data_IF_060344232839
#
_entry.id   IF_060344232839
#
_cell.length_a   1.000
_cell.length_b   1.000
_cell.length_c   1.000
_cell.angle_alpha   90.00
_cell.angle_beta   90.00
_cell.angle_gamma   90.00
#
_symmetry.space_group_name_H-M   'P 1'
#
loop_
_entity.id
_entity.type
_entity.pdbx_description
1 polymer ?
#
# COMPACT_ATOMS: atom_id res chain seq x y z
N UNK A 1 -14.25 10.19 7.52
CA UNK A 1 -13.54 8.53 7.11
C UNK A 1 -14.24 7.64 7.88
N UNK A 2 -14.65 8.21 9.37
CA UNK A 2 -15.64 7.32 10.23
C UNK A 2 -16.99 6.98 9.54
N UNK A 3 -17.40 7.18 8.42
CA UNK A 3 -18.95 7.02 7.55
C UNK A 3 -18.31 5.79 6.93
N UNK A 4 -17.04 4.92 6.56
CA UNK A 4 -16.39 4.15 5.50
C UNK A 4 -16.42 2.97 6.51
N UNK A 5 -15.92 3.16 7.91
CA UNK A 5 -15.36 1.72 8.65
C UNK A 5 -17.06 0.93 9.34
N UNK A 6 -16.53 -0.10 9.48
CA UNK A 6 -17.70 -0.80 10.26
C UNK A 6 -17.78 0.00 11.84
N UNK A 7 -19.48 -0.20 12.16
CA UNK A 7 -19.31 0.72 13.59
C UNK A 7 -18.62 0.27 14.43
N UNK A 8 -18.27 -1.27 14.79
CA UNK A 8 -17.32 -2.05 16.07
C UNK A 8 -15.89 -1.16 16.26
N UNK A 9 -15.61 -0.44 14.90
CA UNK A 9 -13.93 0.84 15.06
C UNK A 9 -14.89 1.92 15.33
N UNK A 10 -14.12 2.42 16.18
CA UNK A 10 -14.30 4.02 16.74
C UNK A 10 -13.19 4.41 17.36
N UNK A 11 -12.88 6.20 17.19
CA UNK A 11 -12.07 6.78 17.81
C UNK A 11 -12.06 6.38 19.24
N UNK A 12 -10.81 6.27 19.96
CA UNK A 12 -10.61 6.58 21.32
C UNK A 12 -10.67 8.15 21.54
N UNK A 13 -11.53 8.23 22.12
CA UNK A 13 -11.46 9.59 23.07
C UNK A 13 -10.10 10.03 23.71
N UNK A 14 -9.33 9.20 24.33
CA UNK A 14 -8.47 9.50 24.99
C UNK A 14 -6.89 9.93 24.16
N UNK A 15 -7.00 9.66 23.08
CA UNK A 15 -5.61 8.99 22.30
C UNK A 15 -6.02 9.59 20.79
N UNK A 16 -5.61 11.07 20.37
CA UNK A 16 -5.92 11.27 19.21
C UNK A 16 -5.41 10.35 18.00
N UNK A 17 -4.44 9.68 18.14
CA UNK A 17 -3.78 8.01 17.03
C UNK A 17 -4.19 6.82 17.34
N UNK A 18 -5.37 7.00 17.85
CA UNK A 18 -5.64 5.78 18.20
C UNK A 18 -6.85 5.30 18.08
N UNK A 19 -7.78 4.08 17.29
CA UNK A 19 -8.95 3.77 17.19
C UNK A 19 -9.49 2.46 17.74
N UNK A 20 -10.37 2.66 18.62
CA UNK A 20 -10.80 1.35 20.05
C UNK A 20 -11.58 0.36 18.58
N UNK A 21 -10.83 -0.90 19.41
CA UNK A 21 -12.33 -1.96 18.88
C UNK A 21 -12.56 -3.19 19.91
N UNK A 22 -14.07 -3.42 20.12
CA UNK A 22 -14.57 -4.58 21.09
C UNK A 22 -13.98 -6.28 19.63
N UNK A 23 -13.36 -6.20 19.10
CA UNK A 23 -13.23 -7.50 18.35
C UNK A 23 -11.65 -7.79 18.01
N UNK A 24 -10.66 -6.35 17.91
CA UNK A 24 -9.62 -6.76 17.94
C UNK A 24 -8.83 -5.47 19.01
N UNK A 25 -6.89 -5.95 19.06
CA UNK A 25 -6.53 -4.87 19.96
C UNK A 25 -6.88 -3.31 19.31
N UNK A 26 -5.96 -2.57 19.87
CA UNK A 26 -6.29 -1.09 19.67
C UNK A 26 -5.97 -1.03 18.55
N UNK A 27 -6.37 -0.36 17.48
CA UNK A 27 -5.74 0.02 16.24
C UNK A 27 -5.26 1.45 15.64
N UNK A 28 -4.27 1.16 15.13
CA UNK A 28 -3.14 2.38 15.13
C UNK A 28 -3.75 3.18 13.77
N UNK A 29 -3.62 4.17 13.39
CA UNK A 29 -3.85 5.30 12.70
C UNK A 29 -3.51 5.43 11.16
N UNK A 30 -2.19 4.46 10.90
CA UNK A 30 -1.57 3.95 10.25
C UNK A 30 -2.10 2.66 9.21
N UNK A 31 -2.61 1.64 10.42
CA UNK A 31 -3.58 0.89 9.87
C UNK A 31 -4.36 1.10 9.50
N UNK A 32 -5.62 2.20 9.94
CA UNK A 32 -6.33 2.54 9.41
C UNK A 32 -6.64 3.49 8.10
N UNK A 33 -5.45 3.62 8.01
CA UNK A 33 -5.02 4.63 6.42
C UNK A 33 -5.56 3.51 5.59
N UNK A 34 -4.70 2.75 5.78
CA UNK A 34 -4.73 1.07 4.88
C UNK A 34 -6.20 0.64 4.81
N UNK A 35 -6.83 0.15 5.41
CA UNK A 35 -8.31 -0.25 6.03
C UNK A 35 -8.90 1.22 4.59
N UNK A 36 -8.67 2.10 4.61
CA UNK A 36 -9.91 3.19 4.20
C UNK A 36 -9.09 3.36 2.78
N UNK A 37 -7.59 2.62 2.17
CA UNK A 37 -7.11 2.27 0.83
C UNK A 37 -7.93 1.67 0.46
N UNK A 38 -7.64 0.44 0.89
CA UNK A 38 -8.56 -0.93 0.74
C UNK A 38 -9.72 -0.44 0.19
N UNK A 39 -10.77 0.45 1.32
CA UNK A 39 -12.14 0.61 1.34
C UNK A 39 -12.35 1.45 -0.29
N UNK A 40 -11.48 2.18 -0.99
CA UNK A 40 -11.50 3.41 -2.03
C UNK A 40 -13.12 2.98 -3.18
N UNK A 41 -12.53 1.23 -2.97
CA UNK A 41 -13.38 0.83 -4.20
C UNK A 41 -14.90 0.91 -3.99
N UNK A 42 -15.38 0.91 -3.14
CA UNK A 42 -16.73 1.07 -2.60
C UNK A 42 -17.09 2.86 -3.14
N UNK A 43 -16.38 3.88 -2.99
CA UNK A 43 -16.57 5.07 -3.25
C UNK A 43 -16.20 5.84 -4.68
N UNK A 44 -15.08 5.06 -5.27
CA UNK A 44 -14.37 5.13 -6.74
C UNK A 44 -15.13 4.05 -7.60
N UNK A 45 -15.71 4.32 -9.30
CA UNK A 45 -15.99 3.53 -9.85
C UNK A 45 -14.34 3.39 -10.70
N UNK A 46 -13.92 3.94 -11.22
CA UNK A 46 -12.61 3.63 -11.56
C UNK A 46 -12.10 2.63 -11.20
N UNK A 47 -11.83 2.16 -12.85
CA UNK A 47 -10.80 1.12 -12.96
C UNK A 47 -9.64 1.09 -12.46
N UNK A 48 -8.98 1.74 -12.13
CA UNK A 48 -7.75 2.43 -11.69
C UNK A 48 -7.74 2.76 -11.03
N UNK A 49 -7.29 3.34 -9.36
CA UNK A 49 -7.10 3.84 -8.43
C UNK A 49 -5.73 4.14 -8.35
N UNK A 50 -5.11 5.83 -8.16
CA UNK A 50 -4.06 5.77 -8.30
C UNK A 50 -3.78 6.51 -6.41
N UNK A 51 -3.10 6.14 -5.65
CA UNK A 51 -2.89 6.54 -4.36
C UNK A 51 -1.71 7.31 -3.79
N UNK A 52 -1.53 8.87 -3.57
CA UNK A 52 -0.59 9.31 -3.38
C UNK A 52 -0.76 9.55 -1.61
N UNK A 53 0.42 9.79 -1.26
CA UNK A 53 0.55 10.17 0.40
C UNK A 53 0.52 11.50 0.28
N UNK A 54 -0.17 11.93 1.48
CA UNK A 54 -0.75 13.53 1.54
C UNK A 54 0.71 14.06 1.83
N UNK A 55 1.38 13.88 2.14
CA UNK A 55 3.20 14.70 2.34
C UNK A 55 3.80 14.80 1.52
N UNK A 56 3.05 14.33 -0.37
CA UNK A 56 3.62 14.32 -1.30
C UNK A 56 3.51 15.45 -1.94
N UNK A 57 4.43 16.08 -2.78
CA UNK A 57 4.33 17.73 -3.62
C UNK A 57 4.89 17.47 -4.82
N UNK A 58 3.89 17.44 -5.65
CA UNK A 58 4.53 17.52 -6.96
C UNK A 58 5.02 18.07 -7.40
N UNK A 59 6.05 17.94 -8.29
CA UNK A 59 7.24 19.29 -8.70
C UNK A 59 7.41 19.02 -10.17
N UNK A 60 6.50 18.57 -11.00
CA UNK A 60 6.54 18.51 -12.86
C UNK A 60 4.84 17.86 -12.70
N UNK A 61 4.35 18.20 -13.86
CA UNK A 61 2.98 17.72 -14.61
C UNK A 61 3.55 16.35 -15.17
N UNK A 62 2.61 15.46 -14.71
CA UNK A 62 3.13 14.03 -15.16
C UNK A 62 1.23 13.24 -15.71
N UNK A 63 1.28 12.81 -16.85
CA UNK A 63 0.47 12.01 -17.63
C UNK A 63 0.27 11.05 -16.76
N UNK A 64 -0.65 9.96 -15.79
CA UNK A 64 -0.30 9.01 -15.03
C UNK A 64 -0.40 7.79 -16.27
N UNK A 65 -1.46 7.97 -17.55
CA UNK A 65 -1.66 6.55 -18.42
C UNK A 65 0.11 6.91 -19.19
N UNK A 66 0.78 7.70 -19.56
CA UNK A 66 1.76 7.12 -20.13
C UNK A 66 2.88 6.87 -18.91
N UNK A 67 2.85 7.04 -17.72
CA UNK A 67 3.46 6.61 -16.83
C UNK A 67 3.76 5.26 -16.61
N UNK A 68 2.15 5.08 -16.11
CA UNK A 68 1.79 3.96 -15.43
C UNK A 68 1.59 2.94 -16.04
N UNK A 69 1.46 2.99 -17.25
CA UNK A 69 0.42 1.63 -18.07
C UNK A 69 1.61 2.07 -19.07
N UNK A 70 1.64 0.40 -19.73
CA UNK A 70 2.27 -0.21 -20.43
C UNK A 70 1.71 -1.51 -20.93
N UNK A 71 1.06 -1.34 -22.57
CA UNK A 71 0.61 -2.81 -23.31
C UNK A 71 -0.42 -3.07 -22.02
N UNK A 72 -1.69 -1.92 -22.07
CA UNK A 72 -2.52 -2.30 -21.34
C UNK A 72 -2.46 -2.73 -19.88
N UNK A 73 -1.47 -3.05 -19.27
CA UNK A 73 -0.68 -3.34 -17.80
C UNK A 73 -0.58 -2.27 -17.03
N UNK A 74 -0.95 -2.30 -15.73
CA UNK A 74 -0.64 -1.14 -14.83
C UNK A 74 0.73 -1.42 -14.26
N UNK A 75 1.83 -0.74 -13.68
CA UNK A 75 2.62 -0.46 -12.83
C UNK A 75 2.23 -0.73 -11.72
N UNK A 76 3.02 -2.14 -11.26
CA UNK A 76 3.20 -2.64 -9.88
C UNK A 76 4.73 -2.32 -9.20
N UNK A 77 4.69 -1.68 -8.34
CA UNK A 77 6.12 -1.10 -7.88
C UNK A 77 6.34 -2.31 -7.57
N UNK A 78 7.60 -2.31 -7.43
CA UNK A 78 8.25 -3.68 -7.33
C UNK A 78 10.04 -3.86 -7.01
N UNK A 79 10.26 -3.88 -5.96
CA UNK A 79 12.11 -4.16 -6.00
C UNK A 79 12.54 -5.22 -4.81
N UNK A 80 13.43 -5.50 -5.55
CA UNK A 80 14.27 -6.75 -4.39
C UNK A 80 14.98 -6.22 -3.61
N UNK A 81 14.43 -6.51 -1.85
CA UNK A 81 14.91 -5.82 -1.24
C UNK A 81 14.40 -6.75 0.88
N UNK A 82 15.69 -7.00 0.90
CA UNK A 82 15.90 -7.41 2.50
C UNK A 82 15.69 -6.79 3.86
N UNK A 83 14.59 -6.15 4.11
CA UNK A 83 14.44 -5.58 5.60
C UNK A 83 13.56 -6.35 6.54
N UNK A 84 13.69 -6.22 7.72
CA UNK A 84 13.61 -6.67 8.87
C UNK A 84 11.40 -6.55 8.86
N UNK A 85 11.32 -5.08 8.62
CA UNK A 85 10.25 -4.23 8.78
C UNK A 85 9.65 -5.54 7.20
N UNK A 86 9.92 -5.31 6.05
CA UNK A 86 9.34 -6.03 4.98
C UNK A 86 9.01 -7.60 5.41
N UNK A 87 10.19 -7.96 6.18
CA UNK A 87 9.54 -9.66 6.02
C UNK A 87 8.80 -9.62 7.28
N UNK A 88 8.46 -9.30 8.35
CA UNK A 88 7.17 -9.28 9.55
C UNK A 88 5.76 -8.89 8.74
N UNK A 89 5.62 -7.98 7.79
CA UNK A 89 4.60 -7.26 6.29
C UNK A 89 4.77 -8.68 5.49
N UNK A 90 5.60 -9.55 5.37
CA UNK A 90 5.41 -10.59 3.81
C UNK A 90 4.75 -11.62 4.92
N UNK A 91 5.20 -11.75 6.34
CA UNK A 91 4.91 -12.97 7.07
C UNK A 91 3.21 -12.84 7.14
N UNK A 92 2.42 -11.34 7.25
CA UNK A 92 1.49 -11.29 7.78
C UNK A 92 0.41 -11.02 6.78
N UNK A 93 1.35 -10.75 5.20
CA UNK A 93 0.41 -10.92 3.78
C UNK A 93 0.38 -12.13 3.96
N UNK A 94 1.40 -13.55 3.88
CA UNK A 94 1.00 -14.90 3.65
C UNK A 94 0.09 -15.30 4.10
N UNK A 95 0.00 -15.13 6.20
CA UNK A 95 -1.05 -15.42 6.64
C UNK A 95 -2.43 -15.41 5.77
N UNK A 96 -2.81 -14.15 5.83
CA UNK A 96 -3.97 -13.95 5.04
C UNK A 96 -4.18 -13.94 3.57
N UNK A 97 -3.31 -14.22 3.13
CA UNK A 97 -3.54 -14.71 1.74
C UNK A 97 -3.71 -16.69 1.64
N UNK A 98 -3.35 -16.88 2.72
CA UNK A 98 -3.04 -18.80 3.11
C UNK A 98 -2.14 -19.08 2.31
N UNK A 99 -1.09 -18.74 2.45
CA UNK A 99 0.45 -18.67 1.51
C UNK A 99 1.44 -19.02 2.49
N UNK A 100 2.02 -19.99 2.33
CA UNK A 100 3.38 -20.17 3.07
C UNK A 100 4.52 -18.88 3.03
N UNK A 101 4.53 -19.03 4.72
CA UNK A 101 5.64 -17.99 5.35
C UNK A 101 6.75 -17.46 4.60
N UNK A 102 7.09 -18.28 3.97
CA UNK A 102 8.34 -18.10 2.93
C UNK A 102 8.17 -18.11 1.58
N UNK A 103 6.79 -17.98 1.32
CA UNK A 103 6.66 -17.64 -0.04
C UNK A 103 7.24 -16.81 -0.73
N UNK A 104 7.62 -16.99 -2.29
CA UNK A 104 8.06 -15.47 -3.08
C UNK A 104 9.32 -14.79 -3.16
N UNK A 105 9.54 -14.36 -3.76
CA UNK A 105 10.76 -12.94 -3.67
C UNK A 105 10.62 -12.04 -2.43
N UNK A 106 11.73 -11.67 -2.19
CA UNK A 106 11.94 -10.97 -1.44
C UNK A 106 11.63 -9.54 -1.79
N UNK A 107 10.24 -9.33 -2.03
CA UNK A 107 9.90 -8.24 -2.58
C UNK A 107 9.64 -7.19 -1.92
N UNK A 108 9.74 -5.96 -2.31
CA UNK A 108 9.04 -4.98 -1.58
C UNK A 108 8.20 -4.00 -2.40
N UNK A 109 6.77 -3.70 -2.12
CA UNK A 109 5.54 -2.89 -3.04
C UNK A 109 5.41 -1.31 -2.38
N UNK A 110 6.07 -1.27 -1.55
CA UNK A 110 6.00 0.01 -0.69
C UNK A 110 6.07 1.44 -1.91
N UNK A 111 5.67 1.71 -2.60
CA UNK A 111 6.10 3.35 -2.86
C UNK A 111 4.70 4.17 -2.74
N UNK A 112 5.32 5.63 -2.68
CA UNK A 112 4.50 6.37 -2.16
C UNK A 112 3.39 7.27 -3.38
N UNK A 113 3.53 6.67 -4.74
CA UNK A 113 3.05 6.89 -5.52
C UNK A 113 2.33 5.44 -6.39
N UNK A 114 1.30 4.99 -5.83
CA UNK A 114 1.08 3.72 -6.90
C UNK A 114 -0.24 4.08 -7.26
N UNK A 115 -0.36 2.64 -8.02
CA UNK A 115 -1.17 2.23 -9.12
C UNK A 115 -2.17 0.65 -8.98
N UNK A 116 -3.80 0.82 -8.58
CA UNK A 116 -3.73 -0.61 -8.58
C UNK A 116 -5.10 -0.48 -8.91
N UNK A 117 -5.13 -1.76 -9.41
CA UNK A 117 -6.42 -2.15 -10.24
C UNK A 117 -8.03 -2.35 -9.33
N UNK A 118 -8.94 -1.69 -9.73
CA UNK A 118 -10.17 -2.04 -8.72
C UNK A 118 -10.61 -3.26 -8.59
N UNK A 119 -10.34 -4.25 -10.04
CA UNK A 119 -11.00 -5.39 -9.82
C UNK A 119 -10.36 -6.55 -8.86
N UNK A 120 -8.57 -6.03 -8.83
CA UNK A 120 -7.66 -6.89 -8.08
C UNK A 120 -7.90 -6.31 -6.33
N UNK A 121 -8.13 -5.31 -6.71
CA UNK A 121 -8.72 -5.08 -4.93
C UNK A 121 -9.72 -5.31 -4.45
N UNK A 122 -11.32 -5.84 -4.86
CA UNK A 122 -12.38 -6.05 -4.70
C UNK A 122 -11.66 -7.85 -4.48
N UNK A 123 -11.00 -8.43 -5.88
CA UNK A 123 -10.93 -9.80 -5.49
C UNK A 123 -9.87 -10.47 -4.32
N UNK A 124 -8.83 -9.39 -3.95
CA UNK A 124 -8.02 -9.62 -2.90
C UNK A 124 -8.85 -9.71 -1.49
N UNK A 125 -10.05 -8.46 -1.20
CA UNK A 125 -10.42 -8.57 -0.05
C UNK A 125 -11.64 -9.98 -0.23
N UNK A 126 -12.21 -10.55 -1.06
CA UNK A 126 -13.10 -11.22 -1.18
C UNK A 126 -11.92 -12.66 -0.55
N UNK A 127 -10.77 -12.57 -1.37
CA UNK A 127 -9.64 -13.70 -0.69
C UNK A 127 -9.45 -13.96 0.77
N UNK A 128 -8.64 -12.64 0.90
CA UNK A 128 -8.48 -12.73 2.78
C UNK A 128 -10.32 -12.95 3.14
N UNK A 129 -11.46 -12.43 3.18
CA UNK A 129 -12.37 -12.87 3.92
C UNK A 129 -12.50 -14.40 3.90
N UNK A 130 -12.92 -15.63 2.50
CA UNK A 130 -12.34 -16.96 2.31
C UNK A 130 -11.70 -17.49 3.14
N UNK A 131 -10.48 -17.05 3.09
CA UNK A 131 -8.67 -17.54 3.81
C UNK A 131 -9.13 -17.68 5.54
N UNK A 132 -9.63 -16.54 6.01
CA UNK A 132 -9.95 -15.67 7.79
C UNK A 132 -11.18 -16.21 8.06
N UNK A 133 -11.97 -16.99 6.73
CA UNK A 133 -13.26 -16.94 7.65
C UNK A 133 -14.22 -16.41 8.38
N UNK A 134 -13.93 -14.71 8.00
CA UNK A 134 -14.50 -13.46 8.73
C UNK A 134 -14.26 -12.21 7.90
N UNK A 135 -14.82 -11.25 7.97
CA UNK A 135 -14.62 -9.74 7.01
C UNK A 135 -13.12 -9.55 6.96
N UNK A 136 -12.70 -9.41 5.57
CA UNK A 136 -11.26 -8.97 5.37
C UNK A 136 -11.09 -7.92 6.69
N UNK A 137 -12.06 -6.67 6.83
CA UNK A 137 -11.48 -5.52 7.91
C UNK A 137 -11.03 -6.44 9.14
N UNK A 138 -11.75 -6.98 9.41
CA UNK A 138 -11.61 -7.73 10.77
C UNK A 138 -10.41 -8.09 10.89
N UNK A 139 -10.49 -9.19 10.06
CA UNK A 139 -8.52 -10.46 9.83
C UNK A 139 -7.51 -9.04 9.30
N UNK A 140 -7.88 -7.74 8.55
CA UNK A 140 -6.67 -7.22 8.59
C UNK A 140 -6.14 -6.65 9.38
N UNK A 141 -7.37 -5.79 10.31
CA UNK A 141 -6.99 -5.03 11.71
C UNK A 141 -6.48 -5.89 12.97
N UNK A 142 -6.44 -7.15 13.05
CA UNK A 142 -6.24 -7.97 13.91
C UNK A 142 -4.49 -7.67 13.51
N UNK A 143 -3.99 -7.39 13.08
CA UNK A 143 -2.40 -7.31 12.99
C UNK A 143 -2.11 -5.77 12.34
N UNK A 144 -0.74 -5.54 14.10
CA UNK A 144 -0.63 -4.26 13.92
C UNK A 144 1.04 -4.20 13.12
N UNK A 145 1.15 -5.37 12.46
CA UNK A 145 2.49 -5.00 11.20
C UNK A 145 1.93 -5.44 10.46
N UNK A 146 1.41 -4.81 9.61
CA UNK A 146 1.04 -4.89 8.09
C UNK A 146 0.50 -3.67 7.31
N UNK A 147 1.62 -4.83 5.91
CA UNK A 147 1.08 -3.59 4.73
C UNK A 147 0.26 -3.83 3.67
N UNK A 148 -0.62 -2.74 3.42
CA UNK A 148 -1.76 -3.24 2.41
C UNK A 148 -0.94 -3.37 0.96
N UNK A 149 0.59 -2.99 1.08
CA UNK A 149 1.15 -2.83 -0.70
C UNK A 149 1.61 -3.63 -0.94
N UNK A 150 2.31 -4.70 0.71
CA UNK A 150 2.83 -6.14 0.50
C UNK A 150 1.47 -7.46 0.18
N UNK A 151 0.66 -6.84 1.18
CA UNK A 151 -0.65 -7.82 0.98
C UNK A 151 -1.51 -7.46 -0.82
N UNK A 152 -1.17 -6.44 -1.17
CA UNK A 152 -2.04 -6.42 -2.70
C UNK A 152 -0.85 -6.91 -3.56
N UNK A 153 0.59 -6.76 -3.52
CA UNK A 153 1.69 -6.99 -4.57
C UNK A 153 1.95 -8.67 -4.29
N UNK A 154 1.50 -8.89 -3.05
CA UNK A 154 1.79 -10.18 -3.10
C UNK A 154 0.63 -11.20 -3.55
N UNK A 155 -0.65 -10.88 -3.62
CA UNK A 155 -1.84 -11.47 -3.87
C UNK A 155 -2.14 -11.33 -5.47
N UNK A 156 -1.28 -10.04 -6.10
CA UNK A 156 -1.28 -10.35 -7.44
C UNK A 156 -0.03 -11.07 -7.90
N UNK A 157 0.87 -11.25 -7.67
CA UNK A 157 2.11 -12.26 -8.06
C UNK A 157 2.04 -13.35 -7.33
N UNK A 158 1.21 -13.62 -6.46
CA UNK A 158 1.28 -15.32 -6.14
C UNK A 158 -0.10 -15.55 -5.97
N UNK A 159 -1.11 -15.23 -6.44
CA UNK A 159 -2.01 -15.60 -6.80
C UNK A 159 -2.52 -16.08 -8.32
N UNK A 160 -3.08 -14.86 -8.84
CA UNK A 160 -3.26 -14.65 -10.75
C UNK A 160 -2.19 -14.79 -11.18
N UNK A 161 -1.11 -14.25 -10.41
CA UNK A 161 -0.08 -13.79 -11.52
C UNK A 161 0.12 -12.75 -12.12
N UNK A 162 1.23 -12.11 -11.51
CA UNK A 162 1.33 -10.41 -11.98
C UNK A 162 0.79 -9.94 -13.63
N UNK A 163 1.09 -10.80 -14.42
CA UNK A 163 0.30 -10.51 -16.13
C UNK A 163 -1.05 -10.85 -15.98
N UNK A 164 -1.61 -12.28 -15.64
CA UNK A 164 -2.77 -12.17 -15.39
C UNK A 164 -3.93 -11.51 -14.60
N UNK A 165 -3.07 -10.97 -13.49
CA UNK A 165 -3.51 -9.67 -12.76
C UNK A 165 -3.29 -7.96 -13.71
N UNK A 166 -3.37 -7.92 -14.68
CA UNK A 166 -2.91 -6.85 -15.51
C UNK A 166 -2.17 -5.99 -15.03
N UNK A 167 -1.29 -6.42 -14.79
CA UNK A 167 0.27 -5.83 -14.47
C UNK A 167 1.74 -6.20 -14.96
N UNK A 168 2.42 -5.25 -14.41
CA UNK A 168 3.99 -5.70 -14.59
C UNK A 168 4.87 -4.61 -13.78
N UNK A 169 5.63 -5.45 -13.48
CA UNK A 169 6.93 -5.38 -12.16
C UNK A 169 8.11 -4.04 -13.08
N UNK A 170 7.37 -2.78 -12.25
CA UNK A 170 8.31 -1.54 -12.28
C UNK A 170 9.14 -1.35 -10.92
N UNK A 171 10.66 -1.17 -11.46
CA UNK A 171 11.92 -0.86 -10.18
C UNK A 171 11.77 0.87 -9.76
N UNK A 172 10.96 1.49 -10.57
CA UNK A 172 11.24 3.32 -10.78
C UNK A 172 10.09 3.70 -9.23
N UNK A 173 9.96 4.28 -8.61
CA UNK A 173 9.27 5.05 -7.42
C UNK A 173 9.25 6.69 -8.24
N UNK A 174 8.40 6.98 -8.79
CA UNK A 174 7.44 8.49 -8.89
C UNK A 174 8.21 9.68 -8.29
N UNK A 175 8.24 9.22 -6.92
CA UNK A 175 8.39 10.04 -5.92
C UNK A 175 9.63 9.74 -5.46
N UNK A 176 10.40 11.23 -5.53
CA UNK A 176 11.66 10.93 -4.56
C UNK A 176 11.44 11.10 -3.24
N UNK A 177 11.78 10.24 -2.33
CA UNK A 177 11.44 10.25 -0.65
C UNK A 177 12.49 10.54 -0.01
N UNK A 178 12.36 10.87 1.33
CA UNK A 178 13.44 10.89 2.63
C UNK A 178 12.92 10.22 3.75
N UNK A 179 12.39 8.76 3.78
CA UNK A 179 12.20 8.19 4.79
C UNK A 179 12.72 8.32 6.41
N UNK A 180 13.83 7.63 5.99
CA UNK A 180 14.37 7.87 7.49
C UNK A 180 15.72 9.10 7.54
N UNK A 181 16.03 9.82 6.66
CA UNK A 181 17.10 10.93 7.09
C UNK A 181 16.06 12.45 7.09
N UNK A 182 16.10 12.72 8.15
CA UNK A 182 16.14 13.97 8.55
C UNK A 182 16.19 15.05 7.80
N UNK A 183 16.10 16.16 6.55
CA UNK A 183 16.88 17.05 6.54
C UNK A 183 16.81 18.48 7.44
N UNK A 184 18.21 18.17 8.30
CA UNK A 184 18.06 19.19 9.39
C UNK A 184 19.08 20.41 8.77
N UNK A 185 19.49 20.40 8.14
CA UNK A 185 20.57 21.30 7.29
C UNK A 185 20.15 21.61 6.23
N UNK A 186 20.57 23.35 5.60
CA UNK A 186 20.39 23.82 4.12
C UNK A 186 20.91 22.54 3.35
N UNK A 187 22.41 22.07 3.75
CA UNK A 187 22.94 21.22 3.07
C UNK A 187 22.08 19.97 2.67
N UNK A 188 21.77 19.51 3.80
CA UNK A 188 20.70 18.22 3.69
C UNK A 188 19.77 18.69 2.66
N UNK A 189 19.30 19.56 2.84
CA UNK A 189 17.78 19.88 1.61
C UNK A 189 18.54 19.94 0.34
N UNK A 190 19.60 20.57 0.18
CA UNK A 190 20.03 20.98 -1.40
C UNK A 190 20.52 19.57 -2.41
N UNK A 191 21.28 18.82 -1.18
CA UNK A 191 21.43 17.30 -1.73
C UNK A 191 20.41 16.82 -2.12
N UNK A 192 19.24 16.56 -0.54
CA UNK A 192 18.00 16.20 -1.39
C UNK A 192 17.63 16.28 -3.31
N UNK A 193 17.53 18.13 -3.01
CA UNK A 193 17.04 18.07 -4.70
C UNK A 193 18.13 17.57 -5.32
N UNK A 194 19.22 17.63 -5.30
CA UNK A 194 20.46 17.39 -6.82
C UNK A 194 20.01 15.77 -6.69
N UNK A 195 19.65 14.99 -6.13
CA UNK A 195 19.21 13.65 -6.51
C UNK A 195 18.04 13.35 -6.93
N UNK A 196 17.39 14.40 -7.17
CA UNK A 196 15.46 14.14 -7.90
C UNK A 196 16.44 13.65 -9.42
N UNK A 197 15.84 12.79 -9.70
CA UNK A 197 16.21 11.82 -11.01
C UNK A 197 14.75 12.91 -12.15
N UNK A 198 14.95 12.70 -13.83
CA UNK A 198 13.81 13.25 -14.38
C UNK A 198 12.75 11.96 -14.72
N UNK A 199 12.88 11.18 -14.21
CA UNK A 199 11.71 10.52 -14.25
C UNK A 199 10.78 10.45 -12.60
N UNK A 200 11.08 11.34 -11.80
CA UNK A 200 10.39 11.22 -10.61
C UNK A 200 9.89 12.75 -10.80
N UNK A 201 8.55 12.67 -10.30
CA UNK A 201 7.37 14.17 -10.46
C UNK A 201 6.83 14.60 -9.09
N UNK A 202 7.11 14.23 -8.10
CA UNK A 202 6.78 13.95 -7.20
C UNK A 202 7.86 13.93 -6.04
N UNK A 203 8.04 15.02 -4.68
CA UNK A 203 9.02 14.58 -3.13
C UNK A 203 8.00 14.60 -1.87
N UNK A 204 8.57 14.23 -1.34
CA UNK A 204 8.26 13.74 -0.14
C UNK A 204 9.10 13.74 0.54
#
# INVERSE_FOLDING_TARGET
MEAVLPTWIRRAPERKHDWASDLTPPITNGVIQQVVKLYAVNAIDEDILIFCDSDNAFIRPFDPRARLIREDKLALFYVEEDRPDLTLWRNVAALLLGLPAQSGARCNYVGNLIAWRRENIIALRRHVERTAGTSWVRAFVAHLLISEYVLYGRFVDELPGTQAAGHFHAAYDLVHGSWNNPMATETDIARFFDRITPGQVAVM
#
